data_IF_047856245375
#
_entry.id   IF_047856245375
#
_cell.length_a   1.000
_cell.length_b   1.000
_cell.length_c   1.000
_cell.angle_alpha   90.00
_cell.angle_beta   90.00
_cell.angle_gamma   90.00
#
_symmetry.space_group_name_H-M   'P 1'
#
loop_
_entity.id
_entity.type
_entity.pdbx_description
1 polymer ?
#
# COMPACT_ATOMS: atom_id res chain seq x y z
N UNK A 1 -14.17 43.91 -14.52
CA UNK A 1 -13.53 42.59 -13.57
C UNK A 1 -14.22 41.48 -14.65
N UNK A 2 -13.13 40.56 -15.52
CA UNK A 2 -13.72 39.72 -16.41
C UNK A 2 -13.01 38.54 -16.10
N UNK A 3 -13.52 37.60 -15.34
CA UNK A 3 -12.79 36.15 -14.81
C UNK A 3 -13.25 35.73 -15.89
N UNK A 4 -11.84 35.11 -16.25
CA UNK A 4 -11.72 33.93 -17.16
C UNK A 4 -11.49 32.75 -16.52
N UNK A 5 -12.72 32.02 -16.49
CA UNK A 5 -12.38 30.82 -15.27
C UNK A 5 -11.52 29.59 -16.47
N UNK A 6 -10.50 29.16 -15.67
CA UNK A 6 -9.80 28.26 -16.09
C UNK A 6 -10.48 27.12 -15.28
N UNK A 7 -11.57 26.18 -16.97
CA UNK A 7 -11.30 24.51 -16.81
C UNK A 7 -10.15 24.10 -16.82
N UNK A 8 -9.91 23.77 -15.61
CA UNK A 8 -8.28 22.42 -15.63
C UNK A 8 -10.00 21.47 -15.35
N UNK A 9 -9.49 20.85 -16.35
CA UNK A 9 -10.46 19.57 -15.57
C UNK A 9 -9.30 18.04 -15.93
N UNK A 10 -8.99 18.13 -14.84
CA UNK A 10 -7.53 17.47 -15.10
C UNK A 10 -8.71 16.07 -14.77
N UNK A 11 -8.21 15.28 -16.02
CA UNK A 11 -9.18 13.79 -16.08
C UNK A 11 -8.32 12.59 -14.87
N UNK A 12 -9.20 12.52 -14.03
CA UNK A 12 -9.07 11.52 -13.17
C UNK A 12 -9.47 10.47 -13.20
N UNK A 13 -8.12 9.98 -14.42
CA UNK A 13 -7.62 8.65 -15.04
C UNK A 13 -7.41 7.87 -13.65
N UNK A 14 -8.18 6.86 -13.80
CA UNK A 14 -8.14 5.45 -12.74
C UNK A 14 -6.77 5.30 -12.19
N UNK A 15 -5.99 5.95 -11.41
CA UNK A 15 -4.86 5.49 -11.52
C UNK A 15 -5.14 3.40 -10.90
N UNK A 16 -4.38 2.68 -12.02
CA UNK A 16 -4.63 1.25 -11.60
C UNK A 16 -4.06 1.37 -9.87
N UNK A 17 -4.52 0.95 -8.82
CA UNK A 17 -4.09 0.99 -7.46
C UNK A 17 -3.32 -0.33 -7.70
N UNK A 18 -1.91 -0.20 -8.35
CA UNK A 18 -0.50 -1.17 -8.35
C UNK A 18 -0.93 -1.74 -6.62
N UNK A 19 -0.86 -3.30 -6.61
CA UNK A 19 -1.10 -3.87 -5.39
C UNK A 19 0.45 -3.75 -4.69
N UNK A 20 0.20 -2.74 -3.74
CA UNK A 20 1.32 -2.71 -3.28
C UNK A 20 1.68 -3.91 -1.88
N UNK A 21 2.40 -5.04 -2.31
CA UNK A 21 3.29 -6.01 -1.34
C UNK A 21 3.83 -4.91 -0.47
N UNK A 22 3.56 -5.35 0.74
CA UNK A 22 4.07 -4.76 1.98
C UNK A 22 4.67 -6.05 2.59
N UNK A 23 5.36 -5.79 3.24
CA UNK A 23 6.45 -6.50 4.46
C UNK A 23 6.41 -6.13 5.40
N UNK A 24 6.09 -6.36 7.00
CA UNK A 24 6.16 -6.75 8.00
C UNK A 24 7.13 -7.43 8.68
N UNK A 25 8.32 -6.94 9.93
CA UNK A 25 9.18 -7.40 10.68
C UNK A 25 8.74 -6.90 11.68
N UNK A 26 8.99 -8.63 12.50
CA UNK A 26 8.48 -9.58 14.11
C UNK A 26 9.71 -8.87 14.70
N UNK A 27 9.82 -8.01 15.66
CA UNK A 27 10.91 -7.96 16.59
C UNK A 27 10.72 -8.21 17.93
N UNK A 28 11.53 -8.61 18.38
CA UNK A 28 10.93 -8.78 19.93
C UNK A 28 11.44 -8.10 20.96
N UNK A 29 11.99 -8.13 22.20
CA UNK A 29 11.73 -7.24 23.12
C UNK A 29 13.01 -7.07 23.33
N UNK A 30 14.13 -7.60 23.10
CA UNK A 30 15.53 -7.51 23.22
C UNK A 30 16.26 -6.67 21.91
N UNK A 31 15.12 -6.43 20.52
CA UNK A 31 15.74 -5.58 19.10
C UNK A 31 15.54 -6.82 18.20
N UNK A 32 15.43 -7.99 19.17
CA UNK A 32 16.19 -9.20 17.20
C UNK A 32 14.81 -9.18 16.27
N UNK A 33 15.86 -9.39 15.39
CA UNK A 33 14.05 -9.99 13.90
C UNK A 33 14.06 -11.63 14.55
N UNK A 34 12.51 -11.73 14.56
CA UNK A 34 12.25 -13.19 14.77
C UNK A 34 11.30 -13.66 13.78
N UNK A 35 11.24 -12.68 12.21
CA UNK A 35 9.92 -13.50 11.74
C UNK A 35 9.75 -12.15 10.67
N UNK A 36 9.39 -12.56 9.80
CA UNK A 36 8.26 -11.44 8.68
C UNK A 36 7.27 -11.68 8.18
N UNK A 37 6.30 -10.80 8.11
CA UNK A 37 4.80 -10.95 7.63
C UNK A 37 4.76 -10.64 5.81
N UNK A 38 4.44 -11.12 4.63
CA UNK A 38 4.12 -10.69 3.59
C UNK A 38 2.73 -10.23 3.35
N UNK A 39 2.29 -9.28 2.77
CA UNK A 39 1.37 -8.67 3.20
C UNK A 39 1.07 -8.63 1.38
N UNK A 40 0.41 -9.31 0.61
CA UNK A 40 -0.40 -9.10 -1.11
C UNK A 40 -1.76 -8.72 -1.19
N UNK A 41 -1.99 -8.09 -1.40
CA UNK A 41 -2.97 -7.77 -2.01
C UNK A 41 -3.49 -8.44 -3.12
N UNK A 42 -5.08 -8.78 -2.67
CA UNK A 42 -5.84 -9.90 -3.72
C UNK A 42 -7.21 -9.04 -4.34
N UNK A 43 -8.25 -9.78 -5.51
CA UNK A 43 -9.13 -9.01 -5.61
C UNK A 43 -10.32 -9.46 -4.75
N UNK A 44 -9.34 -10.37 -3.60
CA UNK A 44 -10.72 -10.06 -2.55
C UNK A 44 -10.46 -9.76 -1.16
N UNK A 45 -9.64 -9.50 -0.97
CA UNK A 45 -8.90 -8.96 0.65
C UNK A 45 -7.44 -8.45 0.55
N UNK A 46 -6.69 -9.00 1.13
CA UNK A 46 -5.36 -9.21 1.74
C UNK A 46 -5.20 -10.62 1.91
N UNK A 47 -4.02 -11.17 1.10
CA UNK A 47 -3.19 -12.27 1.97
C UNK A 47 -2.09 -11.92 2.96
N UNK A 48 -2.28 -12.55 3.70
CA UNK A 48 -0.95 -12.46 5.12
C UNK A 48 -0.15 -13.93 4.78
N UNK A 49 1.19 -13.43 4.34
CA UNK A 49 1.51 -14.85 4.89
C UNK A 49 2.92 -14.30 6.15
N UNK A 50 2.68 -15.26 6.96
CA UNK A 50 4.01 -15.31 8.00
C UNK A 50 5.17 -16.30 8.40
N UNK A 51 6.24 -15.57 8.50
CA UNK A 51 7.26 -16.88 8.65
C UNK A 51 7.88 -16.72 9.87
N UNK A 52 8.00 -17.34 10.91
CA UNK A 52 8.65 -17.56 12.24
C UNK A 52 9.46 -18.06 12.31
N UNK A 53 10.81 -17.40 12.66
CA UNK A 53 11.84 -18.71 12.95
C UNK A 53 13.05 -18.21 14.37
#
# INVERSE_FOLDING_TARGET
MKQFSMIFTAALLPVAALAQDATAKFVNTDGAEIGSASLTQTAAGVLIKAEIG
#
